data_IF_431842130113
#
_entry.id   IF_431842130113
#
_cell.length_a   1.000
_cell.length_b   1.000
_cell.length_c   1.000
_cell.angle_alpha   90.00
_cell.angle_beta   90.00
_cell.angle_gamma   90.00
#
_symmetry.space_group_name_H-M   'P 1'
#
loop_
_entity.id
_entity.type
_entity.pdbx_description
1 polymer ?
#
# COMPACT_ATOMS: atom_id res chain seq x y z
N UNK A 1 75.15 -46.15 -33.24
CA UNK A 1 74.91 -44.86 -32.59
C UNK A 1 73.52 -44.98 -32.29
N UNK A 2 72.86 -45.51 -31.46
CA UNK A 2 71.52 -45.11 -31.08
C UNK A 2 71.28 -43.85 -30.43
N UNK A 3 70.61 -42.84 -30.78
CA UNK A 3 69.96 -41.63 -30.57
C UNK A 3 68.78 -41.87 -29.34
N UNK A 4 68.70 -42.30 -28.07
CA UNK A 4 67.97 -42.08 -27.27
C UNK A 4 67.06 -40.62 -26.80
N UNK A 5 66.08 -40.51 -27.62
CA UNK A 5 65.33 -39.04 -27.26
C UNK A 5 64.38 -39.22 -26.26
N UNK A 6 64.71 -38.33 -25.27
CA UNK A 6 63.99 -37.90 -24.01
C UNK A 6 62.85 -37.25 -24.21
N UNK A 7 61.48 -37.64 -24.06
CA UNK A 7 60.15 -37.22 -24.25
C UNK A 7 60.12 -36.73 -22.46
N UNK A 8 59.97 -35.39 -22.67
CA UNK A 8 60.04 -34.27 -21.06
C UNK A 8 58.13 -34.06 -21.33
N UNK A 9 57.25 -35.10 -20.48
CA UNK A 9 56.15 -34.90 -20.29
C UNK A 9 55.70 -33.83 -19.00
N UNK A 10 55.48 -32.66 -19.53
CA UNK A 10 55.24 -31.76 -18.55
C UNK A 10 53.81 -31.74 -18.16
N UNK A 11 53.35 -31.74 -16.57
CA UNK A 11 52.15 -32.05 -16.08
C UNK A 11 51.54 -30.77 -16.13
N UNK A 12 50.62 -29.85 -16.38
CA UNK A 12 50.12 -28.79 -16.07
C UNK A 12 48.68 -29.29 -15.22
N UNK A 13 49.35 -29.08 -13.40
CA UNK A 13 48.43 -29.10 -12.24
C UNK A 13 47.47 -27.74 -12.66
N UNK A 14 45.80 -27.65 -13.03
CA UNK A 14 45.01 -27.00 -13.00
C UNK A 14 44.66 -26.56 -11.52
N UNK A 15 45.76 -26.24 -10.64
CA UNK A 15 44.70 -25.61 -9.77
C UNK A 15 43.92 -24.77 -9.90
N UNK A 16 42.83 -25.14 -9.78
CA UNK A 16 41.35 -24.69 -9.62
C UNK A 16 41.00 -23.93 -8.64
N UNK A 17 41.19 -22.56 -8.59
CA UNK A 17 40.54 -21.73 -7.59
C UNK A 17 39.28 -21.29 -7.19
N UNK A 18 38.74 -22.04 -6.51
CA UNK A 18 37.40 -22.20 -6.39
C UNK A 18 36.97 -21.01 -5.52
N UNK A 19 36.74 -20.04 -5.77
CA UNK A 19 35.78 -18.53 -6.22
C UNK A 19 34.70 -19.06 -5.16
N UNK A 20 34.95 -18.68 -3.93
CA UNK A 20 33.83 -18.99 -3.30
C UNK A 20 32.96 -17.82 -3.13
N UNK A 21 32.07 -17.64 -3.76
CA UNK A 21 31.14 -16.64 -3.95
C UNK A 21 30.99 -15.87 -2.50
N UNK A 22 31.15 -15.53 -1.69
CA UNK A 22 30.84 -14.65 -0.52
C UNK A 22 29.34 -14.36 -0.91
N UNK A 23 28.78 -14.52 0.10
CA UNK A 23 27.32 -14.66 -0.26
C UNK A 23 27.24 -13.03 0.27
N UNK A 24 26.76 -11.96 -0.31
CA UNK A 24 26.98 -10.65 -0.27
C UNK A 24 25.92 -10.98 0.97
N UNK A 25 25.85 -10.18 1.87
CA UNK A 25 25.49 -9.80 3.52
C UNK A 25 24.23 -9.00 2.40
N UNK A 26 22.78 -9.32 2.66
CA UNK A 26 21.57 -8.80 2.45
C UNK A 26 21.50 -7.38 3.96
N UNK A 27 21.24 -6.60 3.22
CA UNK A 27 20.91 -5.54 4.71
C UNK A 27 19.60 -5.15 4.60
N UNK A 28 19.11 -5.59 6.19
CA UNK A 28 17.51 -6.15 6.66
C UNK A 28 16.91 -5.13 6.06
N UNK A 29 15.61 -5.70 5.72
CA UNK A 29 14.53 -4.73 5.44
C UNK A 29 13.59 -3.68 6.96
N UNK A 30 13.59 -2.44 6.93
CA UNK A 30 13.11 -2.19 7.88
C UNK A 30 12.21 -1.48 6.99
N UNK A 31 11.09 -2.04 7.23
CA UNK A 31 9.69 -1.42 5.95
C UNK A 31 9.17 -1.00 6.74
N UNK A 32 8.21 0.12 6.40
CA UNK A 32 7.39 1.40 6.94
C UNK A 32 6.58 1.58 6.25
N UNK A 33 4.99 1.30 5.93
CA UNK A 33 3.73 1.36 5.48
C UNK A 33 3.13 2.47 5.90
N UNK A 34 2.61 4.05 5.42
CA UNK A 34 2.36 4.91 6.10
C UNK A 34 1.18 5.38 4.82
N UNK A 35 0.60 5.90 5.14
CA UNK A 35 -0.45 6.98 4.74
C UNK A 35 -2.46 6.41 4.98
N UNK A 36 -3.19 6.34 4.13
CA UNK A 36 -4.36 6.31 4.33
C UNK A 36 -5.08 4.44 4.08
N UNK A 37 -6.20 4.52 3.76
CA UNK A 37 -7.02 3.18 3.85
C UNK A 37 -6.10 2.26 2.68
N UNK A 38 -5.61 2.97 1.94
CA UNK A 38 -4.81 1.90 1.00
C UNK A 38 -3.42 0.83 1.62
N UNK A 39 -2.91 1.84 2.73
CA UNK A 39 -1.62 1.37 3.13
C UNK A 39 -2.20 0.41 4.42
N UNK A 40 -3.06 0.90 5.11
CA UNK A 40 -3.70 0.29 5.47
C UNK A 40 -3.83 -1.24 5.73
N UNK A 41 -4.76 -1.77 4.14
CA UNK A 41 -5.01 -2.95 3.97
C UNK A 41 -6.29 -2.78 3.90
N UNK A 42 -7.37 -1.67 3.81
CA UNK A 42 -8.69 -1.95 4.05
C UNK A 42 -9.07 -2.46 2.72
N UNK A 43 -10.16 -3.53 2.63
CA UNK A 43 -10.97 -3.91 1.62
C UNK A 43 -12.15 -3.73 1.31
N UNK A 44 -13.15 -3.91 0.02
CA UNK A 44 -14.39 -3.56 -0.22
C UNK A 44 -15.19 -3.81 0.53
N UNK A 45 -15.52 -4.71 1.90
CA UNK A 45 -16.77 -4.76 2.92
C UNK A 45 -15.57 -3.80 4.04
N UNK A 46 -15.21 -3.05 4.00
CA UNK A 46 -14.49 -1.79 5.09
C UNK A 46 -13.65 -3.12 6.49
N UNK A 47 -13.33 -4.29 5.73
CA UNK A 47 -12.33 -4.93 6.94
C UNK A 47 -10.76 -4.21 6.88
N UNK A 48 -9.87 -4.37 7.61
CA UNK A 48 -8.78 -4.08 7.45
C UNK A 48 -8.00 -5.92 7.23
N UNK A 49 -7.17 -5.86 6.00
CA UNK A 49 -6.81 -7.02 6.17
C UNK A 49 -5.07 -7.49 5.43
N UNK A 50 -4.69 -8.21 5.07
CA UNK A 50 -3.78 -8.35 3.95
C UNK A 50 -4.01 -7.24 2.55
N UNK A 51 -3.03 -6.04 2.66
CA UNK A 51 -2.99 -5.14 1.84
C UNK A 51 -2.02 -5.01 0.90
N UNK A 52 -1.71 -4.19 -0.07
CA UNK A 52 0.29 -4.16 -1.07
C UNK A 52 1.18 -4.29 0.06
N UNK A 53 0.92 -3.58 1.23
CA UNK A 53 2.47 -3.26 2.34
C UNK A 53 2.68 -4.92 2.81
N UNK A 54 1.57 -5.53 3.15
CA UNK A 54 1.43 -7.07 3.53
C UNK A 54 2.38 -7.97 2.75
N UNK A 55 1.91 -7.67 1.11
CA UNK A 55 2.28 -8.53 0.35
C UNK A 55 3.68 -8.17 0.08
N UNK A 56 3.91 -6.66 -0.41
CA UNK A 56 5.55 -6.33 -0.37
C UNK A 56 6.36 -7.16 0.59
N UNK A 57 6.05 -6.85 2.37
CA UNK A 57 6.51 -7.30 3.29
C UNK A 57 7.17 -8.58 3.38
N UNK A 58 6.00 -9.41 2.28
CA UNK A 58 6.08 -10.97 1.98
C UNK A 58 6.94 -11.22 1.24
N UNK A 59 6.61 -10.61 -0.11
CA UNK A 59 7.80 -10.56 -0.64
C UNK A 59 9.69 -9.85 -0.32
N UNK A 60 9.57 -9.31 0.24
CA UNK A 60 10.82 -8.93 1.22
C UNK A 60 11.24 -9.90 1.65
N UNK A 61 10.40 -10.80 2.36
CA UNK A 61 11.02 -11.58 3.32
C UNK A 61 11.44 -12.98 2.89
N UNK A 62 10.99 -13.41 1.34
CA UNK A 62 11.58 -13.96 0.56
C UNK A 62 13.42 -14.08 0.10
N UNK A 63 13.05 -13.32 -0.29
CA UNK A 63 14.66 -12.41 -0.48
C UNK A 63 15.83 -11.81 0.18
N UNK A 64 15.40 -11.61 1.38
CA UNK A 64 16.38 -11.11 2.34
C UNK A 64 15.52 -10.87 3.57
N UNK A 65 16.18 -10.87 5.00
CA UNK A 65 15.89 -10.71 6.79
C UNK A 65 14.92 -9.21 6.35
N UNK A 66 13.68 -9.49 7.01
CA UNK A 66 12.98 -8.36 7.30
C UNK A 66 12.77 -7.81 8.73
N UNK A 67 13.62 -7.15 9.15
CA UNK A 67 13.73 -6.79 10.34
C UNK A 67 12.38 -6.00 11.24
N UNK A 68 12.17 -5.22 10.20
CA UNK A 68 10.79 -4.48 10.74
C UNK A 68 9.73 -4.22 9.57
N UNK A 69 8.60 -4.89 9.96
CA UNK A 69 7.47 -4.46 8.91
C UNK A 69 6.29 -3.59 9.59
N UNK A 70 5.95 -2.57 9.49
CA UNK A 70 5.16 -2.03 9.97
C UNK A 70 3.93 -1.14 9.23
N UNK A 71 2.76 -1.25 9.64
CA UNK A 71 1.94 -0.31 8.80
C UNK A 71 0.77 0.48 10.33
N UNK A 72 1.35 0.73 11.53
CA UNK A 72 0.60 1.03 12.59
C UNK A 72 0.74 2.89 12.65
N UNK A 73 1.72 3.70 11.23
CA UNK A 73 1.37 4.49 10.56
C UNK A 73 0.61 4.79 9.52
N UNK A 74 -0.41 3.80 9.17
CA UNK A 74 -1.46 4.09 8.18
C UNK A 74 -2.88 4.01 8.53
N UNK A 75 -3.52 4.66 8.74
CA UNK A 75 -5.34 4.80 8.96
C UNK A 75 -6.26 5.10 7.98
N UNK A 76 -7.47 4.29 7.68
CA UNK A 76 -8.73 5.40 6.94
C UNK A 76 -8.77 6.27 7.00
N UNK A 77 -9.26 6.56 5.93
CA UNK A 77 -9.86 7.99 5.53
C UNK A 77 -8.69 9.18 5.96
N UNK A 78 -7.51 8.99 6.56
CA UNK A 78 -6.72 10.05 6.39
C UNK A 78 -5.73 10.90 5.11
N UNK A 79 -6.35 12.05 4.89
CA UNK A 79 -6.00 12.94 4.23
C UNK A 79 -4.54 13.32 4.47
N UNK A 80 -3.81 14.31 3.54
CA UNK A 80 -2.41 14.46 3.60
C UNK A 80 -2.03 15.09 4.89
N UNK A 81 -2.78 15.95 5.16
CA UNK A 81 -3.09 16.65 6.67
C UNK A 81 -2.81 15.83 7.78
N UNK A 82 -3.82 14.85 7.95
CA UNK A 82 -3.60 13.88 8.88
C UNK A 82 -2.27 12.85 8.99
N UNK A 83 -1.82 12.38 8.00
CA UNK A 83 -0.77 11.91 7.73
C UNK A 83 0.40 12.78 7.82
N UNK A 84 0.56 14.16 7.56
CA UNK A 84 1.66 14.81 8.46
C UNK A 84 1.68 15.12 9.50
N UNK A 85 0.67 14.88 10.40
CA UNK A 85 0.35 15.34 11.83
C UNK A 85 1.02 14.01 12.32
N UNK A 86 0.29 12.77 11.90
CA UNK A 86 1.23 11.47 11.98
C UNK A 86 2.54 11.13 12.31
N UNK A 87 3.31 11.67 11.35
CA UNK A 87 4.49 11.37 10.96
C UNK A 87 5.28 12.27 11.88
N UNK A 88 4.68 13.76 12.56
CA UNK A 88 5.43 14.53 13.72
C UNK A 88 5.39 13.65 14.91
N UNK A 89 4.46 13.33 15.09
CA UNK A 89 3.90 12.67 15.99
C UNK A 89 5.17 11.60 17.26
N UNK A 90 5.15 11.74 18.50
CA UNK A 90 6.29 10.87 18.91
C UNK A 90 6.35 9.68 19.20
N UNK A 91 5.02 8.77 18.43
CA UNK A 91 5.04 7.38 18.03
C UNK A 91 6.03 6.87 17.23
N UNK A 92 5.72 7.91 16.15
CA UNK A 92 6.03 8.05 14.98
C UNK A 92 7.72 8.23 14.53
N UNK A 93 8.39 8.38 15.74
CA UNK A 93 9.59 8.89 16.08
C UNK A 93 11.01 8.00 15.36
N UNK A 94 10.96 6.81 16.43
CA UNK A 94 11.50 5.75 16.74
C UNK A 94 11.36 5.01 15.79
N UNK A 95 10.37 4.57 14.75
CA UNK A 95 9.85 3.39 13.82
C UNK A 95 10.43 4.50 12.67
N UNK A 96 10.67 5.88 12.10
CA UNK A 96 10.84 6.19 11.14
C UNK A 96 12.12 6.32 10.95
N UNK A 97 12.79 6.50 12.21
CA UNK A 97 14.49 6.66 12.13
C UNK A 97 15.33 5.58 12.28
N UNK A 98 14.69 4.25 11.99
CA UNK A 98 14.87 2.81 11.67
C UNK A 98 14.22 2.60 10.34
N UNK A 99 13.44 2.90 9.66
CA UNK A 99 13.12 2.74 8.58
C UNK A 99 14.46 2.85 7.20
N UNK A 100 14.53 2.05 6.40
CA UNK A 100 15.07 1.98 5.22
C UNK A 100 14.12 1.74 3.82
N UNK A 101 12.99 1.34 4.15
CA UNK A 101 12.46 1.21 3.11
C UNK A 101 11.12 2.04 3.81
N UNK A 102 10.08 2.99 2.68
CA UNK A 102 9.06 3.37 2.96
C UNK A 102 8.01 3.81 2.11
N UNK A 103 7.05 2.75 1.94
CA UNK A 103 6.10 3.58 0.97
C UNK A 103 4.84 4.34 1.64
N UNK A 104 4.42 5.06 1.07
CA UNK A 104 3.50 6.30 1.29
C UNK A 104 2.37 6.35 0.56
N UNK A 105 1.16 6.43 0.96
CA UNK A 105 0.00 6.03 0.36
C UNK A 105 -1.14 7.75 1.11
N UNK A 106 -1.14 8.91 0.55
CA UNK A 106 -0.94 9.90 0.86
C UNK A 106 -2.68 10.52 -0.35
N UNK A 107 -3.14 11.21 0.17
CA UNK A 107 -3.75 12.56 -1.17
C UNK A 107 -5.52 12.33 -1.71
N UNK A 108 -5.69 11.16 -1.59
CA UNK A 108 -6.84 10.47 -2.18
C UNK A 108 -8.32 11.22 -1.29
N UNK A 109 -8.26 11.00 -0.09
CA UNK A 109 -9.15 11.21 1.05
C UNK A 109 -9.25 13.01 0.51
N UNK A 110 -8.46 13.52 0.69
CA UNK A 110 -8.49 15.18 0.29
C UNK A 110 -9.40 15.37 -0.63
N UNK A 111 -9.78 14.12 -2.31
CA UNK A 111 -10.64 14.74 -2.81
C UNK A 111 -12.01 13.81 -2.14
N UNK A 112 -11.74 12.50 -2.23
CA UNK A 112 -12.93 11.91 -1.84
C UNK A 112 -13.73 12.30 -0.93
N UNK A 113 -13.46 12.84 -0.08
CA UNK A 113 -14.70 13.93 1.06
C UNK A 113 -15.14 15.05 0.60
N UNK A 114 -15.11 15.57 -1.04
CA UNK A 114 -15.83 16.04 -1.21
C UNK A 114 -17.03 15.39 -2.42
N UNK A 115 -16.59 13.98 -2.64
CA UNK A 115 -17.81 13.66 -3.60
C UNK A 115 -18.67 12.96 -3.12
N UNK A 116 -19.93 13.05 -3.43
CA UNK A 116 -21.48 12.35 -3.42
C UNK A 116 -21.55 11.55 -4.39
N UNK A 117 -21.16 10.09 -3.90
CA UNK A 117 -21.66 8.93 -4.86
C UNK A 117 -23.19 8.59 -4.41
N UNK A 118 -24.08 8.11 -5.61
CA UNK A 118 -25.02 7.79 -5.99
C UNK A 118 -24.86 6.17 -6.50
N UNK A 119 -24.53 4.98 -5.89
CA UNK A 119 -24.30 3.33 -6.47
C UNK A 119 -25.29 3.19 -6.87
N UNK A 120 -26.70 3.68 -6.58
CA UNK A 120 -27.78 3.08 -7.54
C UNK A 120 -27.81 3.60 -8.91
N UNK A 121 -27.79 5.09 -8.96
CA UNK A 121 -27.59 5.71 -10.50
C UNK A 121 -26.37 5.26 -11.05
N UNK A 122 -25.02 4.75 -10.39
CA UNK A 122 -24.12 4.94 -10.59
C UNK A 122 -23.78 6.52 -11.41
N UNK A 123 -23.97 7.33 -10.32
CA UNK A 123 -23.62 8.69 -10.37
C UNK A 123 -23.06 9.24 -9.26
N UNK A 124 -21.82 10.49 -9.82
CA UNK A 124 -21.32 10.97 -8.62
C UNK A 124 -21.37 12.62 -8.84
N UNK A 125 -21.24 13.45 -7.63
CA UNK A 125 -21.06 14.85 -7.88
C UNK A 125 -19.55 15.01 -7.22
N UNK A 126 -19.70 16.68 -7.77
CA UNK A 126 -18.30 17.04 -6.59
C UNK A 126 -18.23 18.51 -7.27
N UNK A 127 -17.88 19.65 -6.61
CA UNK A 127 -17.89 21.15 -6.86
C UNK A 127 -16.16 21.11 -7.54
N UNK A 128 -16.04 21.55 -8.80
CA UNK A 128 -14.85 21.86 -9.14
C UNK A 128 -13.89 22.72 -8.59
N UNK A 129 -14.12 23.79 -8.01
CA UNK A 129 -13.48 24.69 -7.48
C UNK A 129 -13.18 23.87 -5.69
N UNK A 130 -13.42 23.71 -4.73
CA UNK A 130 -13.38 22.56 -4.15
C UNK A 130 -12.54 21.37 -4.16
N UNK A 131 -12.48 20.59 -5.37
CA UNK A 131 -11.16 19.92 -5.86
C UNK A 131 -9.91 20.17 -6.10
N UNK A 132 -10.14 21.54 -6.54
CA UNK A 132 -8.75 22.40 -6.70
C UNK A 132 -8.12 23.03 -5.59
N UNK A 133 -8.96 23.33 -4.66
CA UNK A 133 -8.42 24.11 -3.09
C UNK A 133 -8.15 22.67 -2.39
N UNK A 134 -8.80 21.41 -3.02
CA UNK A 134 -8.00 20.28 -2.01
C UNK A 134 -7.05 19.27 -2.86
N UNK A 135 -6.77 20.15 -3.78
CA UNK A 135 -5.55 19.44 -4.55
C UNK A 135 -3.86 19.86 -4.24
N UNK A 136 -4.04 21.52 -4.31
CA UNK A 136 -3.27 22.22 -4.17
C UNK A 136 -3.14 21.97 -2.41
N UNK A 137 -3.97 21.90 -1.34
CA UNK A 137 -3.43 21.59 -0.43
C UNK A 137 -2.77 19.98 -0.25
N UNK A 138 -3.54 19.21 -1.04
CA UNK A 138 -2.69 17.84 -0.63
C UNK A 138 -0.94 18.31 -1.47
N UNK A 139 -1.10 18.98 -2.52
CA UNK A 139 0.51 19.64 -2.96
C UNK A 139 1.24 19.85 -2.01
N UNK A 140 0.43 21.20 -1.12
CA UNK A 140 1.53 21.82 0.03
C UNK A 140 1.98 20.52 1.46
N UNK A 141 1.11 19.41 1.51
CA UNK A 141 1.15 18.61 2.45
C UNK A 141 2.09 17.53 2.04
N UNK A 142 1.71 17.11 0.54
CA UNK A 142 2.75 16.11 0.20
C UNK A 142 4.41 16.73 0.01
N UNK A 143 4.50 17.60 -0.03
CA UNK A 143 6.12 18.34 -0.14
C UNK A 143 6.48 18.23 1.73
N UNK A 144 5.60 18.89 2.20
CA UNK A 144 5.43 18.97 3.55
C UNK A 144 6.06 17.39 4.36
N UNK A 145 5.10 16.60 3.99
CA UNK A 145 5.34 15.49 4.64
C UNK A 145 6.78 14.61 3.49
N UNK A 146 7.21 14.65 2.66
CA UNK A 146 8.28 14.34 2.23
C UNK A 146 9.18 14.56 2.87
N UNK A 147 9.37 16.17 3.06
CA UNK A 147 10.54 17.14 3.33
C UNK A 147 10.87 16.79 5.15
N UNK A 148 9.53 16.11 5.98
CA UNK A 148 9.96 15.72 7.58
C UNK A 148 10.39 14.20 7.35
N UNK A 149 10.20 13.33 5.96
CA UNK A 149 10.38 12.34 6.17
C UNK A 149 11.53 11.82 5.77
N UNK A 150 12.35 12.89 5.21
CA UNK A 150 13.83 13.32 4.30
C UNK A 150 14.86 13.82 6.13
N UNK A 151 13.86 14.55 7.31
CA UNK A 151 14.21 14.25 8.08
C UNK A 151 14.38 13.35 9.21
N UNK A 152 13.20 12.63 9.50
CA UNK A 152 12.90 11.63 10.21
C UNK A 152 13.67 9.99 10.02
N UNK A 153 13.67 9.90 8.80
CA UNK A 153 13.76 9.02 8.10
C UNK A 153 15.18 9.15 7.20
N UNK A 154 16.36 9.69 7.58
CA UNK A 154 17.45 9.68 6.26
C UNK A 154 17.63 8.79 5.49
N UNK A 155 17.65 7.61 5.92
CA UNK A 155 18.16 6.42 5.31
C UNK A 155 17.16 5.27 4.58
N UNK A 156 16.14 5.63 4.34
CA UNK A 156 15.05 5.26 3.94
C UNK A 156 14.97 5.52 2.38
N UNK A 157 14.82 5.10 1.60
CA UNK A 157 14.02 5.16 -0.17
C UNK A 157 12.61 4.86 -0.07
N UNK A 158 12.39 6.17 -0.11
CA UNK A 158 10.28 6.81 0.14
C UNK A 158 9.79 6.60 -1.49
N UNK A 159 8.95 5.72 -1.53
CA UNK A 159 8.07 5.30 -2.39
C UNK A 159 6.29 5.78 -2.28
N UNK A 160 6.61 6.71 -3.23
CA UNK A 160 4.80 7.87 -2.91
C UNK A 160 3.97 7.08 -3.91
N UNK A 161 3.11 5.89 -3.77
CA UNK A 161 2.05 5.48 -4.20
C UNK A 161 1.27 6.29 -4.76
N UNK A 162 1.40 6.33 -6.47
CA UNK A 162 0.02 6.35 -6.97
C UNK A 162 -1.24 5.97 -6.84
N UNK A 163 -2.70 6.35 -6.93
CA UNK A 163 -3.71 6.01 -7.14
C UNK A 163 -4.46 5.63 -8.45
N UNK A 164 -5.50 4.66 -8.77
CA UNK A 164 -5.88 4.00 -9.56
C UNK A 164 -7.20 4.66 -9.80
N UNK A 165 -7.94 4.23 -10.90
CA UNK A 165 -9.94 4.87 -11.21
C UNK A 165 -10.62 4.21 -10.06
N UNK A 166 -10.82 4.87 -8.81
CA UNK A 166 -11.46 4.74 -7.39
C UNK A 166 -13.26 4.52 -8.30
N UNK A 167 -13.91 4.63 -9.40
CA UNK A 167 -14.92 4.17 -9.36
C UNK A 167 -15.38 4.32 -11.12
N UNK A 168 -14.91 2.88 -11.20
CA UNK A 168 -14.57 1.92 -12.23
C UNK A 168 -16.55 1.78 -12.64
N UNK A 169 -17.27 2.03 -11.44
CA UNK A 169 -19.07 1.56 -12.08
C UNK A 169 -19.87 2.96 -12.06
N UNK A 170 -18.83 3.82 -12.13
CA UNK A 170 -20.21 5.01 -12.35
C UNK A 170 -20.02 5.10 -14.19
N UNK A 171 -21.58 5.96 -14.58
CA UNK A 171 -21.63 6.22 -15.57
C UNK A 171 -20.67 6.77 -16.55
N UNK A 172 -20.09 6.34 -18.17
CA UNK A 172 -19.24 6.22 -19.05
C UNK A 172 -19.09 7.99 -18.89
N UNK A 173 -20.18 8.73 -19.02
CA UNK A 173 -20.38 10.26 -19.21
C UNK A 173 -19.48 10.74 -18.31
N UNK A 174 -19.73 9.90 -17.20
CA UNK A 174 -18.53 11.18 -15.86
C UNK A 174 -17.19 10.73 -15.71
N UNK A 175 -16.84 9.01 -16.22
CA UNK A 175 -15.71 8.78 -16.31
C UNK A 175 -14.42 9.75 -16.32
N UNK A 176 -14.74 10.57 -17.78
CA UNK A 176 -13.79 11.70 -18.30
C UNK A 176 -13.30 12.55 -17.14
N UNK A 177 -14.43 13.18 -16.42
CA UNK A 177 -14.14 14.27 -15.45
C UNK A 177 -13.56 13.82 -14.28
N UNK A 178 -13.80 13.18 -13.73
CA UNK A 178 -13.65 12.00 -12.58
C UNK A 178 -12.27 11.26 -12.91
N UNK A 179 -12.08 10.98 -13.66
CA UNK A 179 -10.37 10.31 -14.47
C UNK A 179 -9.64 11.65 -14.33
N UNK A 180 -10.02 12.60 -14.91
CA UNK A 180 -8.80 13.82 -15.06
C UNK A 180 -8.63 14.78 -13.13
N UNK A 181 -9.51 14.03 -12.40
CA UNK A 181 -8.99 14.50 -11.51
C UNK A 181 -7.85 13.54 -10.34
N UNK A 182 -7.88 12.40 -10.99
CA UNK A 182 -6.87 11.09 -10.24
C UNK A 182 -5.74 11.78 -11.00
N UNK A 183 -5.56 12.09 -12.66
CA UNK A 183 -4.25 12.10 -13.45
C UNK A 183 -3.90 13.59 -12.76
N UNK A 184 -4.54 14.92 -12.12
CA UNK A 184 -4.15 15.55 -11.35
C UNK A 184 -3.40 15.29 -10.00
N UNK A 185 -3.93 14.45 -9.31
CA UNK A 185 -3.50 13.99 -7.99
C UNK A 185 -2.49 13.18 -8.78
N UNK A 186 -2.30 12.04 -9.24
CA UNK A 186 -1.32 11.30 -9.72
C UNK A 186 0.13 12.21 -9.79
N UNK A 187 -0.57 13.54 -10.96
CA UNK A 187 1.18 14.49 -11.53
C UNK A 187 1.42 15.23 -10.18
N UNK A 188 0.52 15.46 -9.17
CA UNK A 188 0.97 16.29 -8.20
C UNK A 188 1.91 15.65 -7.60
N UNK A 189 1.94 14.33 -7.13
CA UNK A 189 2.59 13.12 -6.04
C UNK A 189 4.14 12.96 -7.08
N UNK A 190 3.65 12.69 -8.38
CA UNK A 190 4.53 11.94 -9.16
C UNK A 190 5.88 13.74 -9.05
N UNK A 191 5.14 14.73 -9.34
CA UNK A 191 6.16 15.77 -9.39
C UNK A 191 6.53 16.49 -7.63
N UNK A 192 5.75 16.26 -6.90
CA UNK A 192 6.56 16.36 -5.42
C UNK A 192 7.26 15.05 -5.05
N UNK A 193 6.98 14.06 -5.27
CA UNK A 193 7.91 12.92 -5.16
C UNK A 193 10.07 12.90 -6.03
N UNK A 194 9.11 13.70 -7.12
CA UNK A 194 10.58 14.20 -8.06
C UNK A 194 11.42 14.76 -7.04
N UNK A 195 11.04 16.02 -6.88
CA UNK A 195 11.63 17.68 -6.13
C UNK A 195 11.81 16.76 -5.03
N UNK A 196 11.75 16.03 -4.31
CA UNK A 196 12.21 15.57 -2.84
C UNK A 196 12.95 14.78 -2.59
N UNK A 197 13.42 14.09 -4.01
CA UNK A 197 14.04 12.79 -4.32
C UNK A 197 13.61 11.58 -3.84
N UNK A 198 12.37 11.30 -3.81
CA UNK A 198 11.77 10.20 -3.94
C UNK A 198 11.13 9.36 -4.83
N UNK A 199 10.79 8.52 -5.05
CA UNK A 199 10.33 7.88 -6.39
C UNK A 199 8.67 7.80 -6.25
N UNK A 200 7.77 7.38 -7.43
CA UNK A 200 6.73 7.68 -7.20
C UNK A 200 6.42 6.03 -7.83
N UNK A 201 5.20 6.08 -7.40
CA UNK A 201 4.82 4.11 -8.22
C UNK A 201 3.45 4.58 -8.98
N UNK A 202 3.73 4.25 -10.46
CA UNK A 202 2.25 4.35 -11.17
C UNK A 202 1.25 3.43 -11.02
N UNK A 203 0.44 3.49 -10.37
CA UNK A 203 -0.41 2.34 -10.01
C UNK A 203 -1.61 2.25 -10.70
N UNK A 204 -1.74 3.46 -11.34
CA UNK A 204 -2.91 3.59 -12.46
C UNK A 204 -2.72 2.74 -13.87
N UNK A 205 -1.51 2.50 -13.93
CA UNK A 205 -1.46 1.40 -15.12
C UNK A 205 -1.25 0.19 -14.72
N UNK A 206 -1.37 -0.12 -13.89
CA UNK A 206 -1.44 -1.66 -13.02
C UNK A 206 -3.05 -1.96 -12.75
N UNK A 207 -3.86 -1.05 -13.30
CA UNK A 207 -5.33 -1.33 -12.75
C UNK A 207 -6.11 -1.02 -14.25
N UNK A 208 -5.48 -0.72 -14.82
CA UNK A 208 -5.87 -0.38 -16.01
C UNK A 208 -7.31 0.85 -15.94
N UNK A 209 -7.61 1.24 -17.12
CA UNK A 209 -8.68 2.14 -17.79
C UNK A 209 -10.28 1.89 -16.77
N UNK A 210 -10.46 0.59 -16.39
CA UNK A 210 -11.93 0.54 -16.08
C UNK A 210 -11.78 -0.92 -14.95
N UNK A 211 -10.96 -0.69 -14.25
CA UNK A 211 -10.54 -2.06 -13.37
C UNK A 211 -11.62 -2.38 -12.53
N UNK A 212 -13.19 -2.43 -12.63
CA UNK A 212 -14.58 -3.48 -11.87
C UNK A 212 -13.91 -5.09 -11.23
N UNK A 213 -12.76 -5.21 -11.89
CA UNK A 213 -12.52 -7.00 -11.29
C UNK A 213 -11.24 -6.38 -10.06
N UNK A 214 -11.33 -5.09 -9.67
CA UNK A 214 -9.67 -4.73 -8.76
C UNK A 214 -10.40 -4.11 -7.57
N UNK A 215 -11.73 -3.38 -8.01
CA UNK A 215 -12.26 -2.57 -6.98
C UNK A 215 -13.55 -3.37 -7.60
N UNK A 216 -13.99 -4.64 -6.89
CA UNK A 216 -15.78 -4.59 -7.29
C UNK A 216 -17.05 -4.12 -6.83
N UNK A 217 -16.61 -2.94 -5.91
CA UNK A 217 -18.07 -2.66 -5.09
C UNK A 217 -18.26 -1.22 -5.57
N UNK A 218 -19.23 -0.72 -6.08
CA UNK A 218 -19.98 0.15 -6.44
C UNK A 218 -19.85 1.51 -5.32
N UNK A 219 -20.18 0.57 -4.52
CA UNK A 219 -20.71 1.71 -2.87
C UNK A 219 -19.16 2.18 -3.04
N UNK A 220 -18.06 1.46 -2.71
CA UNK A 220 -17.00 1.67 -2.02
C UNK A 220 -15.61 1.44 -2.78
N UNK A 221 -14.86 2.24 -2.45
CA UNK A 221 -13.56 2.32 -3.42
C UNK A 221 -12.04 1.71 -3.41
N UNK A 222 -11.97 0.72 -2.60
CA UNK A 222 -10.82 -0.25 -1.84
C UNK A 222 -10.91 -1.25 -3.06
N UNK A 223 -9.89 -1.55 -3.35
CA UNK A 223 -9.77 -3.25 -4.17
C UNK A 223 -9.81 -4.48 -3.36
N UNK A 224 -9.68 -5.22 -3.67
CA UNK A 224 -10.02 -6.52 -3.67
C UNK A 224 -8.00 -6.78 -3.37
N UNK A 225 -7.94 -8.54 -3.74
CA UNK A 225 -6.38 -8.61 -3.07
C UNK A 225 -5.82 -8.90 -4.62
N UNK A 226 -6.57 -8.63 -5.62
CA UNK A 226 -5.92 -8.72 -6.84
C UNK A 226 -5.44 -7.32 -7.32
N UNK A 227 -6.22 -6.05 -6.83
CA UNK A 227 -6.18 -5.04 -6.83
C UNK A 227 -4.91 -4.51 -5.57
N UNK A 228 -5.20 -4.84 -4.63
CA UNK A 228 -3.60 -4.96 -3.74
C UNK A 228 -1.86 -5.68 -4.37
N UNK A 229 -2.42 -6.82 -5.19
CA UNK A 229 -1.35 -7.52 -5.56
C UNK A 229 -0.95 -6.25 -6.84
N UNK A 230 -1.64 -5.81 -7.69
CA UNK A 230 -1.46 -4.95 -8.78
C UNK A 230 -0.65 -3.91 -8.25
N UNK A 231 -1.19 -3.30 -6.83
CA UNK A 231 -0.08 -2.00 -5.99
C UNK A 231 1.08 -2.98 -5.92
N UNK A 232 1.17 -4.00 -5.09
CA UNK A 232 2.38 -4.55 -4.96
C UNK A 232 3.57 -4.75 -5.87
N UNK A 233 3.29 -5.29 -6.55
CA UNK A 233 3.79 -5.64 -8.40
C UNK A 233 4.05 -4.27 -9.10
N UNK A 234 3.12 -2.98 -8.52
CA UNK A 234 3.87 -1.83 -9.12
C UNK A 234 4.81 -1.33 -8.58
N UNK A 235 5.47 -1.13 -7.01
CA UNK A 235 6.13 -1.58 -6.19
C UNK A 235 7.10 -1.82 -6.74
N UNK A 236 7.26 -3.41 -6.42
CA UNK A 236 8.59 -4.56 -6.55
C UNK A 236 9.03 -4.39 -8.23
N UNK A 237 8.77 -3.69 -8.78
CA UNK A 237 9.15 -3.61 -10.58
C UNK A 237 9.95 -2.99 -10.13
N UNK A 238 9.80 -1.62 -9.25
CA UNK A 238 10.92 -0.50 -9.38
C UNK A 238 11.53 -0.66 -8.29
N UNK A 239 11.23 -1.52 -7.20
CA UNK A 239 12.11 -1.71 -6.06
C UNK A 239 13.15 -2.70 -6.53
N UNK A 240 13.01 -3.94 -7.10
CA UNK A 240 13.58 -4.92 -7.98
C UNK A 240 13.10 -5.56 -9.08
N UNK A 241 13.29 -5.41 -10.07
CA UNK A 241 13.55 -5.46 -11.06
C UNK A 241 12.80 -7.48 -11.08
N UNK A 242 11.79 -8.30 -11.47
CA UNK A 242 12.09 -9.48 -11.44
C UNK A 242 11.13 -9.89 -9.90
N UNK A 243 10.90 -9.14 -9.62
CA UNK A 243 10.42 -9.87 -8.10
C UNK A 243 8.91 -9.33 -8.45
N UNK A 244 8.05 -10.29 -7.41
CA UNK A 244 6.38 -10.34 -7.41
C UNK A 244 5.67 -11.45 -6.90
N UNK A 245 4.84 -10.36 -6.19
CA UNK A 245 3.75 -11.22 -5.73
C UNK A 245 3.07 -11.97 -6.60
N UNK A 246 3.23 -13.53 -6.39
CA UNK A 246 2.07 -14.79 -7.88
C UNK A 246 0.87 -14.71 -7.26
N UNK A 247 -0.44 -15.08 -8.36
CA UNK A 247 -1.47 -15.72 -7.88
C UNK A 247 -1.54 -17.17 -6.51
N UNK A 248 -0.70 -17.55 -6.96
CA UNK A 248 -1.08 -18.29 -5.39
C UNK A 248 -0.21 -18.41 -4.12
N UNK A 249 0.04 -17.00 -4.25
CA UNK A 249 0.39 -16.33 -2.96
C UNK A 249 -0.55 -15.65 -2.49
N UNK A 250 -1.72 -15.15 -3.07
CA UNK A 250 -2.87 -14.31 -2.50
C UNK A 250 -3.58 -14.84 -1.54
N UNK A 251 -4.39 -14.31 -0.55
CA UNK A 251 -5.37 -15.16 0.10
C UNK A 251 -6.17 -15.96 -0.11
N UNK A 252 -6.67 -16.89 0.52
CA UNK A 252 -7.86 -17.77 -0.59
C UNK A 252 -9.03 -17.11 -0.15
N UNK A 253 -9.80 -16.54 -1.37
CA UNK A 253 -11.00 -15.27 -1.75
C UNK A 253 -12.02 -16.14 -0.74
N UNK A 254 -12.62 -15.26 0.03
CA UNK A 254 -13.69 -15.13 1.24
C UNK A 254 -15.10 -15.78 0.29
N UNK A 255 -15.08 -16.94 1.62
CA UNK A 255 -16.41 -17.87 0.49
C UNK A 255 -17.95 -17.36 0.00
N UNK A 256 -18.06 -16.48 1.05
CA UNK A 256 -19.33 -15.56 1.14
C UNK A 256 -18.84 -14.66 -0.25
N UNK A 257 -19.90 -14.23 -1.55
CA UNK A 257 -20.34 -13.07 -2.30
C UNK A 257 -20.42 -11.66 -1.47
N UNK A 258 -20.10 -10.13 -1.76
CA UNK A 258 -20.06 -9.12 -1.02
C UNK A 258 -21.44 -8.75 -0.69
N UNK A 259 -22.77 -9.52 -1.77
CA UNK A 259 -23.81 -8.94 -1.45
C UNK A 259 -24.48 -9.77 0.11
N UNK A 260 -23.95 -11.26 0.02
CA UNK A 260 -24.08 -12.51 1.64
C UNK A 260 -23.06 -11.41 2.64
N UNK A 261 -22.42 -10.80 2.49
CA UNK A 261 -21.59 -10.08 3.38
C UNK A 261 -22.55 -9.04 3.98
N UNK A 262 -22.77 -8.07 3.12
CA UNK A 262 -24.00 -7.44 3.36
C UNK A 262 -24.89 -7.62 3.86
N UNK A 263 -25.54 -8.68 3.37
CA UNK A 263 -27.06 -9.12 3.99
C UNK A 263 -26.79 -9.44 5.52
N UNK A 264 -25.24 -10.56 5.73
CA UNK A 264 -25.08 -10.84 6.98
C UNK A 264 -24.62 -9.49 7.98
N UNK A 265 -24.39 -8.56 7.81
CA UNK A 265 -23.80 -7.31 7.99
C UNK A 265 -25.34 -6.64 8.45
N UNK A 266 -26.20 -6.52 7.65
CA UNK A 266 -27.58 -5.60 7.80
C UNK A 266 -28.45 -7.15 9.28
N UNK A 267 -28.12 -8.07 8.68
CA UNK A 267 -28.92 -9.18 9.75
C UNK A 267 -28.48 -8.71 11.49
N UNK A 268 -27.04 -8.53 11.19
CA UNK A 268 -25.97 -8.87 12.68
C UNK A 268 -26.93 -7.19 13.66
N UNK A 269 -26.85 -6.48 12.59
CA UNK A 269 -27.10 -4.76 13.08
C UNK A 269 -28.53 -4.65 13.25
N UNK A 270 -28.95 -5.57 13.04
CA UNK A 270 -30.99 -5.85 12.92
C UNK A 270 -30.97 -6.46 14.77
N UNK A 271 -29.80 -7.48 14.84
CA UNK A 271 -29.95 -8.50 16.23
C UNK A 271 -29.01 -7.95 17.58
N UNK A 272 -28.77 -7.05 17.79
CA UNK A 272 -28.10 -6.29 18.40
C UNK A 272 -28.90 -5.03 19.41
N UNK A 273 -29.97 -6.23 20.03
CA UNK A 273 -30.03 -5.49 21.75
C UNK A 273 -29.90 -6.27 22.32
N UNK A 274 -28.87 -7.09 22.58
CA UNK A 274 -27.97 -7.82 23.67
C UNK A 274 -26.90 -8.05 23.58
N UNK A 275 -25.52 -7.78 23.41
CA UNK A 275 -24.40 -8.28 23.18
C UNK A 275 -24.54 -9.68 24.51
N UNK A 276 -23.53 -10.58 24.71
CA UNK A 276 -23.34 -11.24 25.43
C UNK A 276 -22.15 -10.85 26.25
N UNK A 277 -21.97 -11.24 27.78
CA UNK A 277 -20.62 -10.55 28.28
C UNK A 277 -19.31 -11.67 27.65
N UNK A 278 -18.10 -10.99 27.27
CA UNK A 278 -17.26 -11.15 26.72
C UNK A 278 -16.40 -11.73 28.17
N UNK A 279 -16.04 -13.09 28.11
CA UNK A 279 -15.46 -13.95 29.33
C UNK A 279 -13.60 -13.58 28.79
N UNK A 280 -12.99 -13.35 29.76
CA UNK A 280 -11.53 -13.37 29.16
C UNK A 280 -10.54 -14.18 28.58
N UNK A 281 -9.94 -14.09 28.01
CA UNK A 281 -8.90 -14.86 27.35
C UNK A 281 -7.74 -13.85 26.41
N UNK A 282 -6.52 -14.19 27.34
CA UNK A 282 -5.19 -13.35 27.44
C UNK A 282 -4.53 -14.13 26.11
N UNK A 283 -4.66 -13.28 25.55
CA UNK A 283 -3.32 -12.89 23.99
C UNK A 283 -3.99 -12.63 22.84
N UNK A 284 -3.99 -11.03 23.05
CA UNK A 284 -4.29 -10.26 21.63
C UNK A 284 -3.29 -10.86 20.27
N UNK A 285 -3.68 -10.86 19.56
CA UNK A 285 -2.56 -10.63 18.29
C UNK A 285 -2.51 -8.67 17.47
N UNK A 286 -1.06 -8.74 17.48
CA UNK A 286 -1.52 -6.74 16.66
C UNK A 286 -2.13 -6.69 16.04
N UNK A 287 -2.93 -7.76 15.12
CA UNK A 287 -4.06 -7.17 14.36
C UNK A 287 -5.61 -6.66 14.77
N UNK A 288 -5.92 -7.34 16.43
CA UNK A 288 -7.14 -7.11 17.04
C UNK A 288 -6.78 -6.00 17.86
N UNK A 289 -5.78 -5.22 17.84
CA UNK A 289 -5.48 -3.95 18.67
C UNK A 289 -5.97 -2.26 17.81
N UNK A 290 -5.53 -3.11 16.57
CA UNK A 290 -6.05 -2.09 15.24
C UNK A 290 -7.68 -1.68 15.47
N UNK A 291 -8.24 -3.17 15.20
CA UNK A 291 -9.36 -3.08 15.13
C UNK A 291 -10.18 -2.40 15.97
N UNK A 292 -9.99 -2.82 17.43
CA UNK A 292 -10.84 -1.69 18.59
C UNK A 292 -9.84 -0.11 18.50
N UNK A 293 -9.09 0.28 18.06
CA UNK A 293 -8.64 1.81 17.84
C UNK A 293 -9.90 2.13 16.76
N UNK A 294 -9.89 1.40 15.71
CA UNK A 294 -10.43 1.83 14.83
C UNK A 294 -12.41 2.04 15.11
N UNK A 295 -12.99 0.69 15.83
CA UNK A 295 -14.08 0.71 16.26
C UNK A 295 -14.34 2.23 17.40
N UNK A 296 -13.60 2.41 17.67
CA UNK A 296 -13.28 3.55 19.09
C UNK A 296 -13.33 4.90 18.27
N UNK A 297 -13.03 5.10 17.00
CA UNK A 297 -12.73 6.26 16.59
C UNK A 297 -14.13 6.51 15.67
N UNK A 298 -14.71 5.13 15.11
CA UNK A 298 -16.03 5.10 14.39
C UNK A 298 -17.05 5.64 15.54
N UNK A 299 -17.36 5.33 16.49
CA UNK A 299 -18.42 6.22 17.68
C UNK A 299 -17.72 7.69 17.68
N UNK A 300 -16.85 8.34 17.75
CA UNK A 300 -16.44 9.84 18.03
C UNK A 300 -16.49 10.48 15.91
N UNK A 301 -16.52 9.82 15.16
CA UNK A 301 -16.74 10.13 14.10
C UNK A 301 -18.35 9.61 13.37
N UNK A 302 -19.54 10.56 13.52
CA UNK A 302 -20.73 9.93 13.21
C UNK A 302 -20.81 9.82 11.50
N UNK A 303 -20.02 10.24 10.79
CA UNK A 303 -20.54 11.05 9.77
C UNK A 303 -18.99 10.74 8.67
N UNK A 304 -18.85 9.85 8.31
CA UNK A 304 -17.66 9.37 6.66
C UNK A 304 -18.09 8.06 6.84
#
# INVERSE_FOLDING_TARGET
>A
VKKIGIALVLVFTFFGSSVQAQAAIKIPAFYVALGDSLAAGQTPNSQIDAGYADMIAGELARHQPVALFTKDLAFPGFTTEDVLERIKSPEAKEVLASANIITLSAGANDLLRLVQVNPKEGSLTFQQIQADFALNEARQNMEAILAELKARAPKADVYVMGYYFAYPHVRDSQKEGTGKQLDRLNAILKQSAAKAGAQFVPVDAAFGASPTDKVPNPADVHPNFTGYQAMANAFLEQYQKGWKVENTELPAPNPLSFEQILQAQEQGAASTENPPALENTSAMRPSEKVELDYLALREVLPYI
#
